data_IF_027489776394
#
_entry.id   IF_027489776394
#
_cell.length_a   1.000
_cell.length_b   1.000
_cell.length_c   1.000
_cell.angle_alpha   90.00
_cell.angle_beta   90.00
_cell.angle_gamma   90.00
#
_symmetry.space_group_name_H-M   'P 1'
#
loop_
_entity.id
_entity.type
_entity.pdbx_description
1 polymer ?
#
# COMPACT_ATOMS: atom_id res chain seq x y z
N UNK A 1 47.67 -3.24 61.74
CA UNK A 1 46.71 -3.07 61.16
C UNK A 1 45.92 -2.80 59.75
N UNK A 2 45.32 -3.42 59.24
CA UNK A 2 44.80 -4.05 58.18
C UNK A 2 43.85 -3.16 57.73
N UNK A 3 43.87 -1.78 57.06
CA UNK A 3 42.30 -1.56 56.45
C UNK A 3 41.81 -2.48 55.21
N UNK A 4 40.61 -2.13 55.65
CA UNK A 4 39.60 -2.54 54.86
C UNK A 4 39.25 -1.12 53.68
N UNK A 5 39.53 -2.17 52.37
CA UNK A 5 38.95 -0.92 51.44
C UNK A 5 37.83 -1.05 50.72
N UNK A 6 36.58 -0.76 51.31
CA UNK A 6 35.63 -0.99 50.36
C UNK A 6 35.73 -0.05 49.30
N UNK A 7 35.18 -0.66 48.00
CA UNK A 7 34.88 -0.31 47.06
C UNK A 7 32.94 0.06 46.61
N UNK A 8 32.76 1.06 45.94
CA UNK A 8 31.59 1.20 46.21
C UNK A 8 30.65 0.80 44.84
N UNK A 9 29.85 0.18 44.78
CA UNK A 9 29.59 -0.54 43.43
C UNK A 9 28.42 0.58 42.44
N UNK A 10 28.84 1.16 41.44
CA UNK A 10 28.37 2.06 40.71
C UNK A 10 27.19 1.43 39.63
N UNK A 11 25.86 1.21 40.17
CA UNK A 11 25.00 0.83 39.72
C UNK A 11 24.73 1.77 38.26
N UNK A 12 24.94 1.32 36.95
CA UNK A 12 24.39 2.24 35.67
C UNK A 12 23.07 1.94 35.50
N UNK A 13 22.11 2.43 35.18
CA UNK A 13 20.70 2.22 34.91
C UNK A 13 20.66 2.67 33.38
N UNK A 14 21.09 2.03 32.37
CA UNK A 14 20.83 1.91 30.97
C UNK A 14 19.57 2.47 30.69
N UNK A 15 19.12 3.55 30.26
CA UNK A 15 17.69 3.76 29.97
C UNK A 15 18.15 3.23 28.36
N UNK A 16 17.05 2.24 28.14
CA UNK A 16 17.30 2.25 26.19
C UNK A 16 16.36 2.33 26.08
N UNK A 17 16.15 3.97 24.81
CA UNK A 17 15.41 4.68 24.16
C UNK A 17 15.08 4.08 23.13
N UNK A 18 13.58 2.82 23.40
CA UNK A 18 13.30 1.75 22.36
C UNK A 18 13.05 2.92 20.42
N UNK A 19 13.88 2.72 19.81
CA UNK A 19 13.40 3.59 18.66
C UNK A 19 12.09 3.29 18.24
N UNK A 20 10.69 3.84 17.94
CA UNK A 20 9.52 3.86 17.83
C UNK A 20 9.81 3.58 16.20
N UNK A 21 9.02 2.62 15.64
CA UNK A 21 8.96 2.19 13.93
C UNK A 21 8.35 3.10 13.29
N UNK A 22 9.04 3.67 12.12
CA UNK A 22 8.31 4.68 11.59
C UNK A 22 7.19 4.70 11.10
N UNK A 23 5.99 5.45 11.45
CA UNK A 23 4.97 5.21 11.25
C UNK A 23 4.78 5.54 9.77
N UNK A 24 3.64 4.89 9.24
CA UNK A 24 3.52 4.34 7.70
C UNK A 24 3.29 5.79 6.92
N UNK A 25 2.81 7.10 7.47
CA UNK A 25 2.51 8.42 6.49
C UNK A 25 4.17 8.62 6.23
N UNK A 26 5.43 8.59 7.30
CA UNK A 26 6.43 8.62 6.96
C UNK A 26 7.36 8.20 6.16
N UNK A 27 6.72 6.68 5.86
CA UNK A 27 7.15 5.64 5.31
C UNK A 27 6.94 6.03 3.53
N UNK A 28 5.48 6.26 3.80
CA UNK A 28 5.18 6.60 2.18
C UNK A 28 5.97 7.68 1.87
N UNK A 29 6.45 8.73 2.78
CA UNK A 29 6.74 10.35 2.21
C UNK A 29 8.42 10.08 1.86
N UNK A 30 9.03 8.81 2.44
CA UNK A 30 10.24 8.74 1.80
C UNK A 30 10.55 8.23 0.69
N UNK A 31 9.38 7.08 0.23
CA UNK A 31 9.39 6.37 -0.80
C UNK A 31 8.28 6.64 -1.62
N UNK A 32 7.44 7.37 -1.54
CA UNK A 32 6.60 7.77 -2.57
C UNK A 32 7.73 8.88 -4.35
N UNK A 33 8.67 9.67 -3.67
CA UNK A 33 8.98 10.53 -4.57
C UNK A 33 9.89 9.52 -6.01
N UNK A 34 10.14 8.01 -5.56
CA UNK A 34 11.40 7.32 -6.13
C UNK A 34 10.03 6.02 -7.00
N UNK A 35 8.74 5.98 -6.67
CA UNK A 35 7.85 5.62 -6.91
C UNK A 35 7.29 6.17 -8.32
N UNK A 36 7.24 5.89 -9.36
CA UNK A 36 6.43 6.37 -10.63
C UNK A 36 5.45 5.54 -11.50
N UNK A 37 5.39 5.81 -12.49
CA UNK A 37 4.10 5.12 -13.48
C UNK A 37 4.68 3.53 -13.56
N UNK A 38 3.82 2.73 -13.29
CA UNK A 38 4.04 1.33 -13.44
C UNK A 38 4.45 0.66 -12.28
N UNK A 39 5.30 1.44 -11.15
CA UNK A 39 5.12 1.24 -9.16
C UNK A 39 3.68 0.68 -8.91
N UNK A 40 3.29 -0.46 -7.68
CA UNK A 40 2.26 -0.52 -6.99
C UNK A 40 2.71 0.09 -5.69
N UNK A 41 1.38 0.31 -5.55
CA UNK A 41 1.00 0.18 -3.73
C UNK A 41 0.08 -1.03 -3.12
N UNK A 42 -0.03 -1.82 -2.41
CA UNK A 42 -1.17 -3.06 -1.84
C UNK A 42 -1.30 -2.31 -0.82
N UNK A 43 -2.45 -2.69 0.09
CA UNK A 43 -2.77 -2.52 1.34
C UNK A 43 -3.69 -3.55 1.63
N UNK A 44 -2.95 -4.80 1.75
CA UNK A 44 -3.43 -6.03 2.02
C UNK A 44 -4.17 -6.87 3.41
N UNK A 45 -4.97 -7.42 3.57
CA UNK A 45 -5.09 -7.93 4.40
C UNK A 45 -4.42 -9.35 5.35
N UNK A 46 -4.55 -9.73 5.99
CA UNK A 46 -3.56 -10.61 6.91
C UNK A 46 -3.09 -11.92 6.23
N UNK A 47 -4.05 -12.19 5.43
CA UNK A 47 -3.63 -13.55 4.69
C UNK A 47 -3.19 -13.77 3.37
N UNK A 48 -2.81 -12.14 2.56
CA UNK A 48 -2.58 -12.35 1.62
C UNK A 48 -1.43 -12.86 1.80
N UNK A 49 -0.32 -13.51 0.94
CA UNK A 49 0.86 -14.33 0.97
C UNK A 49 2.08 -13.39 0.78
N UNK A 50 3.26 -13.65 1.94
CA UNK A 50 4.41 -12.96 1.19
C UNK A 50 5.51 -13.44 -0.13
N UNK A 51 5.14 -12.82 -1.32
CA UNK A 51 5.64 -13.08 -2.59
C UNK A 51 7.24 -13.17 -2.42
N UNK A 52 8.22 -13.61 -2.81
CA UNK A 52 9.30 -13.66 -3.27
C UNK A 52 9.69 -13.16 -4.33
N UNK A 53 9.17 -12.40 -5.36
CA UNK A 53 9.24 -11.41 -6.50
C UNK A 53 10.22 -10.48 -5.84
N UNK A 54 11.84 -10.05 -6.37
CA UNK A 54 12.42 -9.46 -5.64
C UNK A 54 12.02 -7.58 -5.80
N UNK A 55 10.70 -7.69 -6.67
CA UNK A 55 10.45 -6.16 -6.75
C UNK A 55 9.51 -5.82 -5.70
N UNK A 56 9.20 -6.65 -4.87
CA UNK A 56 7.88 -6.71 -3.90
C UNK A 56 9.19 -6.59 -2.44
N UNK A 57 8.91 -5.04 -1.92
CA UNK A 57 8.89 -5.05 -0.92
C UNK A 57 7.36 -5.19 0.55
N UNK A 58 7.78 -5.81 1.72
CA UNK A 58 6.53 -6.26 2.55
C UNK A 58 6.64 -5.56 3.52
N UNK A 59 6.07 -4.86 4.17
CA UNK A 59 5.88 -4.12 5.51
C UNK A 59 4.40 -4.63 5.95
N UNK A 60 4.81 -4.89 6.89
CA UNK A 60 3.82 -5.03 8.49
C UNK A 60 3.48 -3.36 8.84
N UNK A 61 1.97 -3.30 9.35
CA UNK A 61 1.56 -2.23 10.00
C UNK A 61 0.35 -2.98 11.33
N UNK A 62 0.01 -1.94 12.34
CA UNK A 62 -0.46 -1.94 13.29
C UNK A 62 -1.55 -1.47 13.02
N UNK A 63 -2.42 -1.37 12.12
CA UNK A 63 -3.51 -0.09 11.54
C UNK A 63 -4.96 -1.25 10.96
N UNK A 64 -5.59 -0.41 11.11
CA UNK A 64 -6.97 -0.97 10.75
C UNK A 64 -6.72 -0.88 8.85
N UNK A 65 -7.08 -2.29 8.00
CA UNK A 65 -7.48 -2.11 6.95
C UNK A 65 -7.72 -0.70 6.10
N UNK A 66 -8.79 -0.06 6.73
CA UNK A 66 -9.31 1.43 6.01
C UNK A 66 -8.40 2.60 6.37
N UNK A 67 -8.12 2.38 7.71
CA UNK A 67 -7.20 3.31 7.62
C UNK A 67 -5.66 3.51 7.05
N UNK A 68 -5.25 2.42 6.61
CA UNK A 68 -3.95 2.12 5.74
C UNK A 68 -4.22 2.45 4.38
N UNK A 69 -5.60 2.10 3.97
CA UNK A 69 -6.23 2.46 2.49
C UNK A 69 -6.21 4.15 2.73
N UNK A 70 -6.59 4.60 3.37
CA UNK A 70 -7.21 6.40 3.68
C UNK A 70 -6.05 7.16 4.06
N UNK A 71 -4.70 6.12 4.34
CA UNK A 71 -3.26 6.97 4.78
C UNK A 71 -2.52 7.06 3.22
N UNK A 72 -2.93 5.53 2.63
CA UNK A 72 -2.08 5.49 1.32
C UNK A 72 -2.69 6.66 0.48
N UNK A 73 -4.01 6.81 0.65
CA UNK A 73 -5.10 7.64 -0.77
C UNK A 73 -4.30 9.24 -0.05
N UNK A 74 -4.14 9.31 1.49
CA UNK A 74 -4.03 10.98 1.28
C UNK A 74 -2.48 11.31 1.09
N UNK A 75 -1.28 9.95 1.17
CA UNK A 75 -0.29 10.43 0.59
C UNK A 75 -0.40 10.84 -0.95
N UNK A 76 -0.64 9.42 -1.75
CA UNK A 76 -0.73 10.04 -3.46
C UNK A 76 -1.46 11.13 -3.92
N UNK A 77 -2.31 11.66 -3.30
CA UNK A 77 -3.21 12.99 -3.29
C UNK A 77 -2.30 14.11 -3.30
N UNK A 78 -1.39 14.34 -2.22
CA UNK A 78 -0.03 15.13 -1.95
C UNK A 78 0.88 15.21 -2.97
N UNK A 79 1.21 14.09 -4.15
CA UNK A 79 1.98 13.94 -4.98
C UNK A 79 1.56 14.40 -5.99
N UNK A 80 1.89 14.74 -7.19
CA UNK A 80 2.03 15.70 -8.74
C UNK A 80 2.39 14.32 -10.07
N UNK A 81 3.31 13.83 -9.17
CA UNK A 81 3.72 12.78 -10.52
C UNK A 81 2.78 11.39 -10.97
N UNK A 82 2.13 11.11 -9.65
CA UNK A 82 1.59 9.94 -10.47
C UNK A 82 0.19 9.92 -9.50
N UNK A 83 -0.37 9.34 -10.19
CA UNK A 83 -2.20 9.01 -9.71
C UNK A 83 -2.02 7.71 -9.53
N UNK A 84 -3.43 7.37 -8.19
CA UNK A 84 -3.73 5.83 -8.68
C UNK A 84 -4.65 5.17 -9.46
N UNK A 85 -4.32 4.35 -10.31
CA UNK A 85 -5.37 3.45 -10.69
C UNK A 85 -5.70 2.55 -9.39
N UNK A 86 -7.24 2.66 -9.04
CA UNK A 86 -7.32 2.01 -7.85
C UNK A 86 -8.52 0.61 -8.13
N UNK A 87 -7.67 -0.47 -7.47
CA UNK A 87 -8.42 -1.83 -8.26
C UNK A 87 -8.97 -2.53 -6.77
N UNK A 88 -9.80 -3.02 -6.57
CA UNK A 88 -10.11 -3.52 -5.39
C UNK A 88 -10.86 -5.08 -6.50
N UNK A 89 -11.16 -6.45 -5.32
CA UNK A 89 -11.49 -7.78 -5.39
C UNK A 89 -12.89 -7.63 -6.25
N UNK A 90 -13.41 -8.05 -7.02
CA UNK A 90 -14.90 -7.93 -7.71
C UNK A 90 -15.37 -9.23 -6.87
N UNK A 91 -14.78 -10.06 -5.98
CA UNK A 91 -15.39 -11.41 -5.31
C UNK A 91 -16.07 -10.36 -3.93
N UNK A 92 -15.35 -9.49 -3.64
CA UNK A 92 -15.79 -8.40 -2.28
C UNK A 92 -16.90 -8.33 -2.22
N UNK A 93 -18.19 -8.39 -3.63
CA UNK A 93 -19.25 -8.00 -3.39
C UNK A 93 -20.14 -8.85 -3.18
N UNK A 94 -19.54 -10.49 -3.58
CA UNK A 94 -20.26 -11.37 -3.13
C UNK A 94 -20.57 -12.33 -1.93
N UNK A 95 -19.06 -11.50 -1.29
CA UNK A 95 -18.62 -13.06 0.49
C UNK A 95 -19.85 -12.07 0.95
N UNK A 96 -20.53 -13.33 1.41
CA UNK A 96 -22.05 -13.28 2.57
C UNK A 96 -21.73 -13.08 4.25
N UNK A 97 -22.75 -12.62 5.33
CA UNK A 97 -22.33 -11.81 6.38
C UNK A 97 -22.19 -13.30 6.78
N UNK A 98 -22.82 -14.46 6.73
CA UNK A 98 -22.36 -16.17 7.42
C UNK A 98 -21.14 -16.51 6.76
N UNK A 99 -20.63 -16.06 5.91
CA UNK A 99 -18.80 -16.59 5.29
C UNK A 99 -17.85 -15.44 6.25
N UNK A 100 -18.59 -14.37 6.57
CA UNK A 100 -17.34 -13.65 7.03
C UNK A 100 -18.34 -12.52 7.66
N UNK A 101 -18.51 -12.48 8.73
CA UNK A 101 -19.03 -12.07 9.74
C UNK A 101 -18.26 -10.65 10.01
N UNK A 102 -19.53 -9.53 9.39
CA UNK A 102 -19.06 -7.65 9.35
C UNK A 102 -18.48 -7.35 7.84
N UNK A 103 -18.77 -8.00 7.22
CA UNK A 103 -17.97 -8.07 5.54
C UNK A 103 -18.91 -6.85 5.07
N UNK A 104 -20.21 -7.06 5.03
CA UNK A 104 -21.04 -5.91 4.57
C UNK A 104 -20.80 -4.36 4.77
N UNK A 105 -20.77 -4.06 6.67
CA UNK A 105 -19.82 -3.34 7.48
C UNK A 105 -18.64 -3.01 6.62
N UNK A 106 -17.85 -3.54 6.06
CA UNK A 106 -16.50 -2.84 5.83
C UNK A 106 -17.05 -2.47 4.47
N UNK A 107 -18.00 -3.32 3.31
CA UNK A 107 -17.71 -3.37 2.01
C UNK A 107 -18.29 -1.44 2.07
N UNK A 108 -19.50 -1.30 3.15
CA UNK A 108 -20.51 -0.41 3.30
C UNK A 108 -19.13 0.80 2.76
N UNK A 109 -18.37 0.95 4.21
CA UNK A 109 -16.89 1.47 4.30
C UNK A 109 -16.31 1.85 3.47
N UNK A 110 -15.81 0.47 2.72
CA UNK A 110 -14.77 0.90 1.73
C UNK A 110 -15.68 1.86 0.30
N UNK A 111 -16.50 1.28 0.23
CA UNK A 111 -17.25 2.05 -0.42
C UNK A 111 -17.80 3.77 -0.07
N UNK A 112 -17.66 4.09 0.40
CA UNK A 112 -18.07 5.19 1.48
C UNK A 112 -16.73 5.96 1.05
N UNK A 113 -15.36 5.42 1.63
CA UNK A 113 -13.95 5.84 1.39
C UNK A 113 -13.53 6.18 -0.04
N UNK A 114 -13.75 5.47 -0.91
CA UNK A 114 -13.65 5.26 -2.49
C UNK A 114 -14.29 6.25 -3.66
N UNK A 115 -15.57 7.29 -2.51
CA UNK A 115 -16.70 7.29 -3.29
C UNK A 115 -16.24 8.77 -3.89
N UNK A 116 -16.33 8.82 -5.06
CA UNK A 116 -16.16 9.65 -6.36
C UNK A 116 -14.31 9.32 -7.27
N UNK A 117 -13.78 8.43 -6.72
CA UNK A 117 -12.72 7.77 -7.34
C UNK A 117 -13.17 6.96 -8.50
N UNK A 118 -12.14 6.19 -9.32
CA UNK A 118 -12.44 5.26 -10.28
C UNK A 118 -12.15 4.51 -9.88
N UNK A 119 -12.44 3.48 -9.92
CA UNK A 119 -12.28 1.98 -9.08
C UNK A 119 -12.75 0.95 -10.03
N UNK A 120 -11.75 0.34 -10.26
CA UNK A 120 -11.70 -0.90 -11.38
C UNK A 120 -12.09 -2.11 -10.11
N UNK A 121 -13.21 -3.12 -10.66
CA UNK A 121 -13.70 -4.44 -9.63
C UNK A 121 -13.05 -5.61 -11.00
N UNK A 122 -12.01 -6.44 -10.82
CA UNK A 122 -11.55 -7.56 -10.93
C UNK A 122 -11.29 -8.77 -10.16
N UNK A 123 -11.20 -9.64 -10.72
CA UNK A 123 -10.97 -10.88 -10.15
C UNK A 123 -9.98 -10.84 -9.47
N UNK A 124 -9.71 -11.16 -8.83
CA UNK A 124 -8.50 -11.60 -7.16
C UNK A 124 -7.41 -11.86 -8.61
N UNK A 125 -7.51 -13.44 -8.81
CA UNK A 125 -6.41 -13.72 -9.82
C UNK A 125 -6.30 -12.99 -10.75
N UNK A 126 -6.82 -11.77 -11.78
CA UNK A 126 -6.32 -11.35 -12.70
C UNK A 126 -5.45 -10.00 -11.93
N UNK A 127 -5.77 -9.42 -10.75
CA UNK A 127 -5.14 -8.57 -10.06
C UNK A 127 -3.50 -9.08 -9.61
N UNK A 128 -3.72 -10.69 -8.95
CA UNK A 128 -2.32 -11.01 -8.81
C UNK A 128 -1.71 -10.88 -10.11
N UNK A 129 -2.06 -11.65 -10.99
CA UNK A 129 -1.54 -11.85 -12.37
C UNK A 129 -0.94 -10.58 -12.46
N UNK A 130 -1.42 -9.91 -12.65
CA UNK A 130 -0.81 -8.20 -12.96
C UNK A 130 0.13 -7.89 -12.29
N UNK A 131 0.43 -8.15 -10.74
CA UNK A 131 1.19 -7.42 -9.78
C UNK A 131 2.06 -8.34 -9.58
N UNK A 132 2.50 -9.72 -9.75
CA UNK A 132 3.39 -10.29 -10.49
C UNK A 132 4.39 -10.12 -11.61
N UNK A 133 3.30 -9.75 -12.69
CA UNK A 133 4.04 -9.36 -13.46
C UNK A 133 4.98 -8.01 -13.41
N UNK A 134 3.96 -7.12 -13.04
CA UNK A 134 4.52 -5.99 -12.58
C UNK A 134 5.72 -5.97 -11.63
N UNK A 135 5.95 -6.99 -10.91
CA UNK A 135 7.11 -7.29 -9.80
C UNK A 135 8.47 -8.17 -10.59
N UNK A 136 8.43 -8.60 -11.41
CA UNK A 136 9.04 -9.12 -12.35
C UNK A 136 10.09 -7.86 -12.68
N UNK A 137 9.83 -6.42 -13.00
CA UNK A 137 10.79 -5.44 -13.13
C UNK A 137 10.38 -4.08 -12.46
N UNK A 138 9.31 -4.04 -11.48
CA UNK A 138 9.39 -2.39 -10.77
C UNK A 138 8.88 -3.15 -9.62
N UNK A 139 8.92 -1.89 -9.05
CA UNK A 139 8.52 -2.07 -6.93
C UNK A 139 7.15 -2.06 -7.26
N UNK A 140 6.86 -2.91 -5.86
CA UNK A 140 5.61 -3.31 -5.52
C UNK A 140 5.66 -2.79 -3.93
N UNK A 141 4.75 -1.77 -3.08
CA UNK A 141 5.42 -1.50 -1.55
C UNK A 141 3.76 -2.50 -1.22
N UNK A 142 4.25 -3.51 -0.67
CA UNK A 142 2.96 -4.23 0.05
C UNK A 142 2.64 -4.27 1.29
N UNK A 143 1.41 -3.45 1.66
CA UNK A 143 1.66 -2.53 3.41
C UNK A 143 0.26 -4.24 3.67
N UNK A 144 0.90 -4.79 4.85
CA UNK A 144 -0.01 -5.98 5.45
C UNK A 144 -0.78 -5.07 6.76
N UNK A 145 -1.98 -5.63 6.77
CA UNK A 145 -2.30 -5.23 7.70
C UNK A 145 -3.13 -6.48 8.99
N UNK A 146 -3.45 -6.06 10.13
CA UNK A 146 -4.09 -7.25 10.29
C UNK A 146 -5.84 -7.40 10.53
N UNK A 147 -6.16 -6.89 9.41
CA UNK A 147 -7.56 -7.30 8.72
C UNK A 147 -7.74 -9.06 8.37
N UNK A 148 -9.05 -9.22 8.92
CA UNK A 148 -8.90 -10.58 8.57
C UNK A 148 -10.59 -11.10 8.16
N UNK A 149 -10.65 -10.45 6.72
CA UNK A 149 -11.60 -10.47 6.14
C UNK A 149 -11.23 -10.96 4.42
N UNK A 150 -11.80 -11.83 3.78
CA UNK A 150 -11.59 -12.11 2.42
C UNK A 150 -11.82 -10.99 1.62
N UNK A 151 -11.00 -10.83 0.37
CA UNK A 151 -11.14 -9.80 -0.74
C UNK A 151 -11.05 -8.61 -0.33
N UNK A 152 -10.17 -8.05 0.92
CA UNK A 152 -10.18 -6.51 0.97
C UNK A 152 -9.27 -5.92 1.06
N UNK A 153 -8.33 -6.72 0.23
CA UNK A 153 -6.83 -5.89 -0.49
C UNK A 153 -7.53 -4.83 -1.29
N UNK A 154 -6.56 -3.54 -1.49
CA UNK A 154 -7.05 -2.78 -2.29
C UNK A 154 -5.57 -2.29 -2.55
N UNK A 155 -5.77 -2.43 -4.14
CA UNK A 155 -4.54 -2.37 -4.99
C UNK A 155 -4.71 -1.01 -5.91
N UNK A 156 -3.45 -0.52 -5.67
CA UNK A 156 -3.18 1.16 -6.05
C UNK A 156 -1.68 1.23 -7.11
N UNK A 157 -2.25 0.80 -8.72
CA UNK A 157 -1.22 0.69 -9.85
C UNK A 157 -1.19 2.23 -9.86
N UNK A 158 0.29 2.57 -9.90
CA UNK A 158 0.50 3.89 -10.34
C UNK A 158 0.53 4.20 -11.65
N UNK A 159 -0.11 5.46 -12.03
CA UNK A 159 -0.28 6.06 -13.03
C UNK A 159 0.32 7.23 -13.43
N UNK A 160 0.84 8.05 -14.49
CA UNK A 160 1.64 8.99 -14.53
C UNK A 160 0.20 10.42 -14.22
N UNK A 161 1.07 11.34 -13.10
CA UNK A 161 -0.09 12.20 -12.67
C UNK A 161 -0.03 13.54 -13.36
N UNK A 162 0.70 13.65 -14.43
CA UNK A 162 0.92 14.81 -15.20
C UNK A 162 0.56 14.92 -16.80
N UNK A 163 0.47 13.65 -17.27
CA UNK A 163 0.30 13.22 -18.55
C UNK A 163 -0.89 12.07 -18.72
N UNK A 164 -2.45 12.52 -19.15
CA UNK A 164 -3.64 11.40 -19.10
C UNK A 164 -3.53 10.67 -20.43
N UNK A 165 -4.39 9.39 -20.09
CA UNK A 165 -4.39 8.49 -21.30
C UNK A 165 -4.89 9.10 -22.27
N UNK A 166 -5.90 10.38 -22.24
CA UNK A 166 -6.37 10.99 -23.35
C UNK A 166 -5.21 11.94 -24.06
N UNK A 167 -4.72 12.71 -23.63
CA UNK A 167 -3.40 13.38 -24.21
C UNK A 167 -2.27 12.88 -24.42
N UNK A 168 -1.81 11.33 -23.68
CA UNK A 168 -1.28 10.34 -24.89
C UNK A 168 -2.19 9.44 -26.11
N UNK A 169 -3.00 9.37 -26.02
CA UNK A 169 -3.68 8.94 -27.37
C UNK A 169 -3.62 10.36 -28.20
N UNK A 170 -4.18 11.19 -27.94
CA UNK A 170 -3.92 12.80 -28.76
C UNK A 170 -2.90 12.76 -29.33
N UNK A 171 -1.32 12.46 -28.66
CA UNK A 171 -0.01 12.24 -28.93
C UNK A 171 0.58 11.13 -29.87
N UNK A 172 -0.29 10.33 -29.91
CA UNK A 172 -0.08 8.90 -30.87
C UNK A 172 -0.53 9.15 -31.78
N UNK A 173 -2.05 10.39 -31.87
CA UNK A 173 -3.00 10.32 -32.92
C UNK A 173 -2.25 11.79 -34.03
N UNK A 174 -1.43 12.62 -33.20
CA UNK A 174 -0.51 13.79 -34.33
C UNK A 174 0.34 12.67 -34.50
N UNK A 175 1.17 11.93 -33.70
CA UNK A 175 2.90 11.03 -34.58
C UNK A 175 2.26 10.44 -36.05
N UNK A 176 0.70 9.61 -35.91
CA UNK A 176 0.40 8.75 -36.71
C UNK A 176 0.55 9.82 -38.51
N UNK A 177 -0.44 10.95 -38.43
CA UNK A 177 -0.99 11.54 -39.24
C UNK A 177 0.25 12.80 -39.54
N UNK A 178 1.42 12.26 -39.13
CA UNK A 178 2.83 13.74 -39.15
C UNK A 178 2.51 14.88 -38.43
N UNK A 179 1.98 14.82 -37.60
CA UNK A 179 1.35 16.25 -36.66
C UNK A 179 2.62 16.68 -36.12
N UNK A 180 2.77 17.89 -36.69
CA UNK A 180 4.03 18.55 -35.95
C UNK A 180 5.60 17.37 -35.68
#
# INVERSE_FOLDING_TARGET
MKANIAVPALLLVATSAVAQAPSLENLLKAKLPALGHRNWIVVADSAYPLQTAPGIETITVNMSQLDAVKVVMSALSKTKHVQPKIMVDKELQFVSESDANGIGAYRNSLNSLLKGKSVSRELHEDIIAKLDDAGKTFKVLLIKTPHVQPYTSVFFQLECGYWSGDAEARLRNAMKNGGK
#
